data_IF_665536147075
#
_entry.id   IF_665536147075
#
_cell.length_a   1.000
_cell.length_b   1.000
_cell.length_c   1.000
_cell.angle_alpha   90.00
_cell.angle_beta   90.00
_cell.angle_gamma   90.00
#
_symmetry.space_group_name_H-M   'P 1'
#
loop_
_entity.id
_entity.type
_entity.pdbx_description
1 polymer ?
#
# COMPACT_ATOMS: atom_id res chain seq x y z
N UNK A 1 28.24 13.60 -17.56
CA UNK A 1 26.59 12.80 -17.05
C UNK A 1 26.01 13.25 -18.42
N UNK A 2 25.44 12.15 -19.47
CA UNK A 2 24.85 12.69 -20.54
C UNK A 2 23.29 13.09 -19.75
N UNK A 3 23.00 14.57 -20.63
CA UNK A 3 21.62 14.95 -20.15
C UNK A 3 20.99 14.17 -20.79
N UNK A 4 20.17 13.39 -20.07
CA UNK A 4 18.94 12.86 -20.47
C UNK A 4 17.94 13.89 -22.07
N UNK A 5 17.81 13.77 -23.17
CA UNK A 5 17.06 14.10 -24.03
C UNK A 5 15.62 13.85 -23.56
N UNK A 6 14.64 14.66 -22.64
CA UNK A 6 13.51 14.13 -22.79
C UNK A 6 12.35 14.52 -24.13
N UNK A 7 12.98 15.96 -24.71
CA UNK A 7 12.31 15.99 -26.19
C UNK A 7 12.49 14.61 -27.24
N UNK A 8 13.57 13.98 -27.10
CA UNK A 8 13.34 12.79 -28.00
C UNK A 8 12.60 11.66 -27.40
N UNK A 9 12.53 11.22 -26.30
CA UNK A 9 11.81 10.44 -25.77
C UNK A 9 10.40 10.38 -25.78
N UNK A 10 9.72 11.48 -25.60
CA UNK A 10 8.30 11.60 -25.39
C UNK A 10 7.62 12.79 -26.02
N UNK A 11 6.27 12.46 -26.16
CA UNK A 11 5.35 13.46 -26.40
C UNK A 11 4.88 14.51 -26.31
N UNK A 12 4.62 15.91 -26.82
CA UNK A 12 4.38 16.88 -26.32
C UNK A 12 3.55 16.71 -25.06
N UNK A 13 2.39 16.29 -25.17
CA UNK A 13 1.15 16.19 -23.48
C UNK A 13 2.40 15.15 -22.58
N UNK A 14 2.94 14.26 -23.22
CA UNK A 14 3.80 13.50 -21.88
C UNK A 14 4.71 14.16 -21.56
N UNK A 15 5.60 15.39 -22.29
CA UNK A 15 6.48 16.36 -21.98
C UNK A 15 6.25 17.43 -20.65
N UNK A 16 5.04 17.50 -21.41
CA UNK A 16 4.02 18.65 -19.97
C UNK A 16 3.74 18.25 -19.07
N UNK A 17 2.89 17.22 -19.22
CA UNK A 17 3.35 16.24 -17.97
C UNK A 17 4.24 15.95 -16.90
N UNK A 18 5.39 15.46 -17.57
CA UNK A 18 7.27 14.92 -17.19
C UNK A 18 7.25 16.89 -16.39
N UNK A 19 7.04 18.15 -17.10
CA UNK A 19 7.92 19.16 -16.38
C UNK A 19 6.83 19.72 -15.69
N UNK A 20 5.22 19.67 -15.28
CA UNK A 20 4.50 20.26 -13.94
C UNK A 20 4.90 19.99 -13.17
N UNK A 21 5.80 21.09 -12.27
CA UNK A 21 6.21 21.16 -11.07
C UNK A 21 5.55 21.37 -9.86
N UNK A 22 4.54 21.95 -9.96
CA UNK A 22 3.52 22.72 -8.92
C UNK A 22 2.87 21.49 -8.78
N UNK A 23 1.84 21.67 -7.17
CA UNK A 23 0.53 20.95 -6.59
C UNK A 23 0.79 19.51 -7.35
N UNK A 24 -0.04 19.31 -6.52
CA UNK A 24 -0.85 17.71 -7.41
C UNK A 24 -1.59 17.67 -8.69
N UNK A 25 -1.15 16.46 -9.31
CA UNK A 25 -0.96 16.24 -10.58
C UNK A 25 -1.93 14.81 -10.81
N UNK A 26 -3.15 15.11 -11.88
CA UNK A 26 -3.46 13.94 -12.13
C UNK A 26 -3.74 13.64 -13.88
N UNK A 27 -2.96 12.98 -14.06
CA UNK A 27 -2.92 12.17 -15.58
C UNK A 27 -4.14 11.11 -16.23
N UNK A 28 -4.75 11.72 -16.75
CA UNK A 28 -6.00 10.72 -17.08
C UNK A 28 -5.11 10.30 -18.94
N UNK A 29 -5.09 9.03 -19.16
CA UNK A 29 -4.38 8.68 -20.46
C UNK A 29 -5.00 6.95 -20.76
N UNK A 30 -5.80 7.03 -21.43
CA UNK A 30 -6.07 5.09 -21.80
C UNK A 30 -4.75 4.17 -21.79
N UNK A 31 -5.31 2.66 -22.32
CA UNK A 31 -3.91 2.03 -22.00
C UNK A 31 -3.25 2.25 -23.00
N UNK A 32 -1.68 2.08 -23.01
CA UNK A 32 -1.10 1.89 -23.87
C UNK A 32 -0.55 3.39 -24.43
N UNK A 33 -1.12 4.06 -23.54
CA UNK A 33 -0.67 5.35 -23.98
C UNK A 33 0.29 6.32 -23.24
N UNK A 34 1.14 5.22 -22.58
CA UNK A 34 2.55 5.36 -21.66
C UNK A 34 2.69 5.79 -20.14
N UNK A 35 2.01 5.82 -19.94
CA UNK A 35 1.45 6.46 -18.35
C UNK A 35 2.71 5.78 -17.64
N UNK A 36 3.25 4.78 -18.06
CA UNK A 36 4.29 4.45 -16.92
C UNK A 36 5.50 4.88 -17.47
N UNK A 37 5.60 5.50 -18.33
CA UNK A 37 6.78 5.99 -19.07
C UNK A 37 6.68 7.45 -18.76
N UNK A 38 5.66 8.05 -18.82
CA UNK A 38 5.28 9.68 -18.43
C UNK A 38 6.12 9.52 -16.64
N UNK A 39 5.68 8.93 -15.83
CA UNK A 39 5.89 8.41 -14.10
C UNK A 39 7.42 7.91 -14.08
N UNK A 40 7.80 7.52 -15.04
CA UNK A 40 9.33 6.62 -14.98
C UNK A 40 10.09 7.92 -15.29
N UNK A 41 9.93 8.71 -16.44
CA UNK A 41 10.50 10.26 -16.98
C UNK A 41 10.55 11.08 -15.93
N UNK A 42 9.28 11.29 -14.95
CA UNK A 42 9.37 12.06 -14.29
C UNK A 42 10.24 12.18 -12.74
N UNK A 43 10.25 10.54 -12.64
CA UNK A 43 11.01 10.46 -11.47
C UNK A 43 12.58 10.96 -11.83
N UNK A 44 12.86 10.45 -13.13
CA UNK A 44 14.04 10.64 -13.80
C UNK A 44 14.73 12.02 -13.48
N UNK A 45 13.58 13.29 -13.82
CA UNK A 45 13.76 14.48 -13.75
C UNK A 45 13.81 14.85 -12.66
N UNK A 46 13.08 14.66 -11.92
CA UNK A 46 13.12 14.91 -10.36
C UNK A 46 14.45 14.55 -9.23
N UNK A 47 15.04 13.83 -10.12
CA UNK A 47 16.86 13.06 -9.70
C UNK A 47 17.76 13.95 -10.24
N UNK A 48 17.45 14.52 -11.55
CA UNK A 48 18.46 15.02 -12.45
C UNK A 48 18.60 16.30 -12.49
N UNK A 49 17.33 17.06 -12.42
CA UNK A 49 16.75 18.41 -12.89
C UNK A 49 16.80 19.10 -11.40
N UNK A 50 16.18 18.32 -10.39
CA UNK A 50 15.55 19.08 -9.31
C UNK A 50 16.85 18.55 -7.75
N UNK A 51 17.33 17.68 -8.66
CA UNK A 51 18.25 17.26 -7.41
C UNK A 51 17.77 16.20 -6.50
N UNK A 52 16.60 15.86 -6.37
CA UNK A 52 15.65 15.03 -5.54
C UNK A 52 16.07 13.82 -4.85
N UNK A 53 16.38 13.90 -3.52
CA UNK A 53 16.93 12.59 -3.46
C UNK A 53 16.61 11.37 -3.72
N UNK A 54 16.92 10.33 -4.25
CA UNK A 54 15.94 9.01 -4.24
C UNK A 54 14.87 8.65 -3.61
N UNK A 55 15.81 8.76 -1.51
CA UNK A 55 15.04 8.79 -0.08
C UNK A 55 13.64 9.17 0.09
N UNK A 56 13.90 10.52 -0.67
CA UNK A 56 12.42 11.15 -0.69
C UNK A 56 11.41 10.70 -1.83
N UNK A 57 11.62 10.12 -2.69
CA UNK A 57 10.88 9.72 -3.77
C UNK A 57 10.00 8.57 -3.54
N UNK A 58 8.67 8.17 -3.12
CA UNK A 58 7.88 7.30 -3.06
C UNK A 58 7.03 7.49 -4.19
N UNK A 59 7.29 5.66 -4.86
CA UNK A 59 6.44 5.23 -6.17
C UNK A 59 5.79 4.39 -6.13
N UNK A 60 4.71 4.15 -6.30
CA UNK A 60 3.59 3.33 -5.92
C UNK A 60 3.22 2.60 -7.36
N UNK A 61 3.06 1.10 -7.30
CA UNK A 61 2.00 0.32 -8.48
C UNK A 61 1.35 -0.04 -7.78
N UNK A 62 0.54 -1.23 -8.75
CA UNK A 62 -0.96 -1.71 -8.43
C UNK A 62 0.00 -3.35 -7.84
N UNK A 63 1.07 -3.69 -8.86
CA UNK A 63 1.36 -4.81 -9.14
C UNK A 63 3.27 -4.92 -9.02
N UNK A 64 2.80 -6.21 -8.26
CA UNK A 64 4.77 -6.27 -8.31
C UNK A 64 5.76 -6.34 -9.78
N UNK A 65 4.53 -6.82 -10.47
CA UNK A 65 5.51 -6.95 -12.68
C UNK A 65 5.80 -5.21 -12.36
N UNK A 66 4.70 -4.24 -12.82
CA UNK A 66 4.81 -3.09 -12.89
C UNK A 66 5.91 -2.69 -11.84
N UNK A 67 5.98 -2.96 -10.68
CA UNK A 67 6.98 -2.44 -9.94
C UNK A 67 8.34 -2.67 -10.35
N UNK A 68 8.23 -3.89 -10.37
CA UNK A 68 10.11 -4.38 -11.59
C UNK A 68 10.41 -3.88 -12.59
N UNK A 69 9.43 -3.84 -13.31
CA UNK A 69 9.57 -3.41 -14.88
C UNK A 69 9.70 -1.38 -14.54
N UNK A 70 9.27 -0.66 -14.06
CA UNK A 70 9.44 0.38 -13.70
C UNK A 70 10.58 0.74 -12.86
N UNK A 71 11.38 -0.03 -11.71
CA UNK A 71 12.32 0.11 -11.16
C UNK A 71 13.74 0.02 -12.14
N UNK A 72 13.43 -0.97 -13.14
CA UNK A 72 14.09 -1.28 -14.23
C UNK A 72 14.71 -0.14 -15.13
N UNK A 73 13.55 0.26 -15.59
CA UNK A 73 13.00 1.16 -16.46
C UNK A 73 13.93 2.53 -16.16
N UNK A 74 13.80 2.68 -14.66
CA UNK A 74 14.43 4.16 -13.94
C UNK A 74 16.25 3.70 -13.62
N UNK A 75 16.74 2.88 -13.60
CA UNK A 75 18.07 2.63 -13.50
C UNK A 75 18.93 2.45 -14.87
N UNK A 76 17.92 2.02 -15.96
CA UNK A 76 18.31 2.14 -17.16
C UNK A 76 18.80 3.73 -18.11
N UNK A 77 17.71 4.11 -17.16
CA UNK A 77 17.28 5.67 -18.08
C UNK A 77 18.41 6.90 -17.26
N UNK A 78 18.78 6.59 -15.88
CA UNK A 78 19.04 7.15 -14.78
C UNK A 78 20.99 6.93 -14.66
N UNK A 79 21.17 5.65 -15.17
CA UNK A 79 21.71 4.55 -14.91
C UNK A 79 23.10 4.61 -13.68
N UNK A 80 21.80 4.41 -12.51
CA UNK A 80 22.56 4.53 -11.06
C UNK A 80 21.36 3.57 -10.26
N UNK A 81 22.12 2.80 -9.20
CA UNK A 81 21.01 1.99 -8.56
C UNK A 81 20.24 2.65 -7.93
N UNK A 82 18.52 2.00 -7.93
CA UNK A 82 17.25 2.37 -7.63
C UNK A 82 17.32 2.39 -5.77
N UNK A 83 18.51 1.90 -5.40
CA UNK A 83 19.07 1.78 -3.81
C UNK A 83 18.56 2.72 -3.33
N UNK A 84 17.47 2.54 -2.18
CA UNK A 84 17.38 4.08 -1.20
C UNK A 84 15.33 4.35 -2.11
N UNK A 85 14.95 4.52 -3.27
CA UNK A 85 13.70 4.88 -3.89
C UNK A 85 12.83 3.99 -2.88
N UNK A 86 11.60 4.50 -2.69
CA UNK A 86 10.97 3.97 -1.87
C UNK A 86 9.57 3.47 -3.48
N UNK A 87 10.00 2.24 -3.94
CA UNK A 87 9.46 1.48 -4.84
C UNK A 87 8.35 0.01 -4.37
N UNK A 88 7.56 -0.04 -4.54
CA UNK A 88 6.47 -1.08 -4.42
C UNK A 88 5.25 -0.76 -4.62
N UNK A 89 4.65 -2.02 -4.56
CA UNK A 89 2.90 -2.03 -4.42
C UNK A 89 2.50 -1.39 -3.13
N UNK A 90 1.60 -0.72 -3.00
CA UNK A 90 1.04 -0.20 -1.92
C UNK A 90 1.12 -0.96 -0.37
N UNK A 91 0.60 -2.41 -0.76
CA UNK A 91 1.12 -3.63 0.52
C UNK A 91 2.40 -3.53 0.67
N UNK A 92 3.62 -3.84 -0.32
CA UNK A 92 4.60 -3.91 0.15
C UNK A 92 5.19 -2.22 0.79
N UNK A 93 5.23 -1.93 0.33
CA UNK A 93 5.72 -0.07 1.07
C UNK A 93 4.90 0.16 2.38
N UNK A 94 3.18 -0.23 2.37
CA UNK A 94 2.90 -0.08 3.73
C UNK A 94 3.79 -1.16 4.75
N UNK A 95 3.95 -2.35 4.68
CA UNK A 95 5.13 -3.51 5.69
C UNK A 95 6.15 -3.07 5.71
N UNK A 96 7.20 -2.11 4.56
CA UNK A 96 8.13 -1.52 4.50
C UNK A 96 7.90 -0.75 5.44
N UNK A 97 7.23 0.18 5.90
CA UNK A 97 6.92 1.66 6.85
C UNK A 97 7.36 0.59 8.40
N UNK A 98 5.88 -0.09 8.49
CA UNK A 98 5.38 -1.18 9.88
C UNK A 98 6.55 -1.58 10.03
N UNK A 99 7.63 -2.25 9.40
CA UNK A 99 8.49 -2.87 9.83
C UNK A 99 9.94 -1.74 10.03
N UNK A 100 10.01 -0.78 9.74
CA UNK A 100 10.27 0.61 10.54
C UNK A 100 10.27 0.87 11.92
N UNK A 101 9.05 0.84 11.60
CA UNK A 101 8.15 1.51 12.75
C UNK A 101 7.23 0.30 13.51
N UNK A 102 7.47 -0.02 13.57
CA UNK A 102 6.98 -1.71 14.67
C UNK A 102 6.53 -1.13 15.94
N UNK A 103 7.46 -0.38 16.58
CA UNK A 103 7.32 -0.02 18.36
C UNK A 103 5.90 0.98 18.07
N UNK A 104 5.93 2.10 17.05
CA UNK A 104 5.06 3.08 17.36
C UNK A 104 3.68 2.43 17.02
N UNK A 105 3.47 1.64 16.17
CA UNK A 105 2.29 0.59 15.41
C UNK A 105 2.44 -0.34 16.50
N UNK A 106 2.85 -0.19 17.39
CA UNK A 106 2.13 -1.40 18.46
C UNK A 106 2.25 -2.95 18.19
N UNK A 107 3.43 -3.19 17.33
CA UNK A 107 3.53 -4.53 16.92
C UNK A 107 4.69 -4.88 17.25
N UNK A 108 4.54 -6.43 17.50
CA UNK A 108 6.73 -7.05 17.48
C UNK A 108 7.14 -6.94 16.61
N UNK A 109 8.39 -6.82 16.60
CA UNK A 109 9.58 -6.64 15.56
C UNK A 109 9.12 -8.01 14.39
N UNK A 110 8.81 -9.20 15.06
CA UNK A 110 9.13 -10.30 13.86
C UNK A 110 7.41 -10.47 13.82
N UNK A 111 6.31 -9.47 13.91
CA UNK A 111 5.12 -9.69 13.39
C UNK A 111 4.55 -9.85 11.84
N UNK A 112 3.44 -10.86 11.74
CA UNK A 112 3.33 -11.67 10.28
C UNK A 112 1.61 -10.37 9.74
N UNK A 113 2.06 -10.89 8.43
CA UNK A 113 0.92 -10.56 7.60
C UNK A 113 -0.32 -11.74 7.70
N UNK A 114 -1.66 -11.37 8.03
CA UNK A 114 -2.28 -12.57 7.80
C UNK A 114 -2.91 -11.90 6.40
N UNK A 115 -3.41 -13.39 5.66
CA UNK A 115 -4.21 -13.01 4.58
C UNK A 115 -5.42 -13.34 5.11
N UNK A 116 -6.56 -12.75 3.88
CA UNK A 116 -8.00 -13.23 4.55
C UNK A 116 -8.33 -14.32 4.60
N UNK A 117 -7.73 -15.47 3.96
CA UNK A 117 -8.39 -16.87 4.56
C UNK A 117 -7.84 -17.12 6.06
N UNK A 118 -6.69 -16.83 6.44
CA UNK A 118 -6.05 -16.98 7.67
C UNK A 118 -7.19 -15.86 9.00
N UNK A 119 -7.46 -14.68 8.28
CA UNK A 119 -8.47 -13.67 9.22
C UNK A 119 -9.66 -14.45 9.62
N UNK A 120 -10.09 -15.04 8.31
CA UNK A 120 -11.43 -16.10 8.55
C UNK A 120 -10.78 -17.50 9.55
N UNK A 121 -9.91 -17.54 9.19
CA UNK A 121 -9.79 -19.12 10.06
C UNK A 121 -10.03 -18.89 11.52
N UNK A 122 -9.10 -17.38 11.88
CA UNK A 122 -8.99 -17.04 13.18
C UNK A 122 -10.30 -16.87 13.82
N UNK A 123 -11.23 -15.80 12.69
CA UNK A 123 -12.62 -15.61 13.49
C UNK A 123 -13.30 -16.74 13.63
N UNK A 124 -13.59 -18.19 12.72
CA UNK A 124 -14.49 -19.11 13.21
C UNK A 124 -13.42 -19.68 14.42
N UNK A 125 -12.33 -19.80 14.78
CA UNK A 125 -11.89 -20.04 15.87
C UNK A 125 -12.34 -19.24 17.15
N UNK A 126 -12.08 -17.88 17.14
CA UNK A 126 -13.27 -17.27 18.19
C UNK A 126 -14.44 -17.67 18.35
N UNK A 127 -15.46 -17.85 17.27
CA UNK A 127 -16.68 -17.80 17.50
C UNK A 127 -16.48 -19.68 18.25
N UNK A 128 -16.10 -20.46 17.86
CA UNK A 128 -15.88 -21.17 18.35
C UNK A 128 -15.19 -21.64 19.47
N UNK A 129 -14.57 -21.21 20.07
CA UNK A 129 -14.21 -20.77 21.47
C UNK A 129 -15.45 -20.15 22.27
N UNK A 130 -16.06 -19.42 22.26
CA UNK A 130 -16.79 -18.35 22.81
C UNK A 130 -18.31 -19.20 22.86
N UNK A 131 -18.69 -20.49 22.04
CA UNK A 131 -19.59 -21.13 22.05
C UNK A 131 -20.81 -20.83 20.86
N UNK A 132 -20.35 -19.39 20.51
CA UNK A 132 -21.69 -18.78 19.45
C UNK A 132 -21.77 -19.71 18.05
N UNK A 133 -23.09 -20.05 17.71
CA UNK A 133 -23.51 -20.62 16.89
C UNK A 133 -22.67 -19.50 15.44
N UNK A 134 -22.65 -20.76 14.45
CA UNK A 134 -21.85 -20.55 13.48
C UNK A 134 -22.97 -19.87 12.29
N UNK A 135 -23.79 -20.86 12.70
CA UNK A 135 -25.30 -20.45 11.47
C UNK A 135 -26.12 -18.74 12.03
N UNK A 136 -26.03 -18.35 13.15
CA UNK A 136 -26.31 -16.85 13.70
C UNK A 136 -25.68 -16.03 13.42
N UNK A 137 -24.14 -16.78 13.21
CA UNK A 137 -23.15 -15.44 13.24
C UNK A 137 -22.19 -15.57 12.10
N UNK A 138 -22.43 -15.86 10.98
CA UNK A 138 -21.59 -15.89 9.99
C UNK A 138 -20.33 -15.24 9.87
N UNK A 139 -18.81 -16.12 10.04
CA UNK A 139 -18.00 -16.14 10.08
C UNK A 139 -17.05 -14.94 8.59
N UNK A 140 -17.82 -14.98 7.71
CA UNK A 140 -17.89 -13.90 6.60
C UNK A 140 -18.09 -12.32 6.54
N UNK A 141 -19.79 -12.50 7.58
CA UNK A 141 -20.25 -11.39 8.25
C UNK A 141 -19.64 -10.75 8.73
N UNK A 142 -18.82 -11.51 10.22
CA UNK A 142 -17.99 -11.13 10.95
C UNK A 142 -16.78 -9.48 10.49
N UNK A 143 -16.13 -10.93 9.30
CA UNK A 143 -14.95 -10.36 8.34
C UNK A 143 -15.02 -9.30 7.80
N UNK A 144 -16.15 -9.45 7.17
CA UNK A 144 -16.85 -8.02 6.53
C UNK A 144 -17.12 -6.55 7.15
N UNK A 145 -17.54 -7.12 8.55
CA UNK A 145 -18.22 -5.72 9.66
C UNK A 145 -16.49 -5.37 10.01
N UNK A 146 -15.58 -6.41 10.51
CA UNK A 146 -14.06 -6.03 10.71
C UNK A 146 -13.17 -5.08 10.02
N UNK A 147 -13.55 -5.73 8.66
CA UNK A 147 -12.48 -4.92 7.97
C UNK A 147 -13.09 -3.97 7.59
N UNK A 148 -14.75 -3.69 6.77
CA UNK A 148 -15.18 -2.18 7.07
C UNK A 148 -15.22 -1.25 8.07
N UNK A 149 -14.69 -1.85 9.28
CA UNK A 149 -14.69 -0.80 10.41
C UNK A 149 -13.10 -0.82 10.39
N UNK A 150 -12.04 -0.80 10.43
CA UNK A 150 -10.64 -0.89 10.12
C UNK A 150 -10.33 -0.25 8.67
N UNK A 151 -11.32 -0.22 7.56
CA UNK A 151 -11.36 0.92 6.74
C UNK A 151 -11.50 2.13 6.98
N UNK A 152 -12.14 2.32 7.89
CA UNK A 152 -12.81 3.66 8.22
C UNK A 152 -12.28 4.13 9.30
N UNK A 153 -10.98 3.43 9.40
CA UNK A 153 -10.41 3.88 10.64
C UNK A 153 -10.59 3.29 12.13
N UNK A 154 -11.59 2.76 12.69
CA UNK A 154 -12.24 2.23 13.72
C UNK A 154 -11.64 1.14 14.12
N UNK A 155 -11.12 1.11 15.64
CA UNK A 155 -10.68 -0.17 16.42
C UNK A 155 -11.70 -0.63 16.91
N UNK A 156 -11.74 -1.53 17.48
CA UNK A 156 -12.60 -2.62 18.76
C UNK A 156 -13.01 -1.61 20.24
N UNK A 157 -12.30 -0.61 20.23
CA UNK A 157 -12.52 0.54 21.04
C UNK A 157 -13.33 1.50 20.86
N UNK A 158 -13.76 1.64 18.85
CA UNK A 158 -14.29 3.18 18.37
C UNK A 158 -16.01 2.30 18.10
N UNK A 159 -16.40 1.81 18.81
CA UNK A 159 -17.82 0.67 18.05
C UNK A 159 -19.05 1.96 18.68
N UNK A 160 -20.10 1.59 18.05
CA UNK A 160 -21.01 2.50 17.73
C UNK A 160 -22.09 1.19 18.74
N UNK A 161 -22.87 1.83 19.99
CA UNK A 161 -23.97 0.91 19.96
C UNK A 161 -24.90 0.35 19.40
N UNK A 162 -24.94 0.80 18.12
CA UNK A 162 -25.43 -0.16 17.27
C UNK A 162 -25.58 -1.60 16.39
N UNK A 163 -24.04 -1.11 17.24
CA UNK A 163 -23.25 -2.40 16.53
C UNK A 163 -23.82 -3.76 16.94
N UNK A 164 -23.60 -4.94 16.45
CA UNK A 164 -23.72 -5.91 17.23
C UNK A 164 -22.82 -6.63 17.89
N UNK A 165 -23.43 -6.53 18.94
CA UNK A 165 -22.73 -7.02 20.55
C UNK A 165 -21.92 -8.15 20.10
N UNK A 166 -22.30 -9.31 19.34
CA UNK A 166 -21.27 -10.75 19.32
C UNK A 166 -19.94 -10.36 18.46
N UNK A 167 -20.54 -9.32 16.97
CA UNK A 167 -19.70 -8.86 16.60
C UNK A 167 -18.51 -8.00 16.82
N UNK A 168 -18.98 -7.13 17.62
CA UNK A 168 -17.71 -6.52 18.55
C UNK A 168 -16.59 -7.23 19.45
N UNK A 169 -17.91 -8.03 20.31
CA UNK A 169 -16.82 -8.87 21.19
C UNK A 169 -15.96 -9.79 20.57
N UNK A 170 -16.01 -10.35 19.22
CA UNK A 170 -15.42 -11.10 18.32
C UNK A 170 -14.19 -10.11 17.53
N UNK A 171 -14.49 -8.74 17.36
CA UNK A 171 -13.76 -7.69 17.18
C UNK A 171 -12.45 -7.69 18.00
N UNK A 172 -12.88 -7.48 19.37
CA UNK A 172 -12.41 -7.27 20.60
C UNK A 172 -11.20 -8.22 20.85
N UNK A 173 -11.48 -9.73 20.62
CA UNK A 173 -10.78 -10.73 20.59
C UNK A 173 -9.64 -10.82 19.43
N UNK A 174 -10.45 -10.93 18.49
CA UNK A 174 -9.63 -10.77 17.11
C UNK A 174 -8.43 -10.00 17.08
N UNK A 175 -8.74 -8.55 17.68
CA UNK A 175 -7.52 -7.57 17.92
C UNK A 175 -6.16 -7.89 19.21
N UNK A 176 -7.10 -8.43 19.92
CA UNK A 176 -6.08 -8.68 20.92
C UNK A 176 -5.26 -10.13 20.68
N UNK A 177 -6.10 -10.62 20.07
CA UNK A 177 -4.94 -11.66 19.55
C UNK A 177 -4.11 -11.64 18.64
N UNK A 178 -3.96 -10.39 17.36
CA UNK A 178 -3.02 -10.07 16.83
C UNK A 178 -2.05 -8.88 17.43
N UNK A 179 -1.81 -9.20 18.50
CA UNK A 179 -1.45 -7.66 19.27
C UNK A 179 -0.07 -8.88 20.15
N UNK A 180 -0.90 -10.56 20.10
CA UNK A 180 0.09 -11.28 20.83
C UNK A 180 1.24 -12.30 19.65
N UNK A 181 0.72 -12.10 18.76
CA UNK A 181 1.35 -13.19 17.41
C UNK A 181 2.43 -11.77 16.32
#
# INVERSE_FOLDING_TARGET
MNQLDFKTSLNDQQLIAVNCNEGNKLVLAGAGSGKTRVLTFRIAKLIQDFNVRPSDILALTFTNKASREMRDRIESILKISSQGLWFGTFHGICRRILKIHWKEAELSERFTILDSQDQLRLIKRIIKSNNYDEKLFDPKSIQSFINRKKDNGHRSNHISEKDDEVFVLVFKEYETILKQT
#
